data_IF_440876299237
#
_entry.id   IF_440876299237
#
_cell.length_a   1.000
_cell.length_b   1.000
_cell.length_c   1.000
_cell.angle_alpha   90.00
_cell.angle_beta   90.00
_cell.angle_gamma   90.00
#
_symmetry.space_group_name_H-M   'P 1'
#
loop_
_entity.id
_entity.type
_entity.pdbx_description
1 polymer ?
#
# COMPACT_ATOMS: atom_id res chain seq x y z
N UNK A 1 -20.31 -20.64 -16.58
CA UNK A 1 -20.36 -19.34 -15.64
C UNK A 1 -18.68 -18.60 -16.21
N UNK A 2 -18.38 -17.89 -16.95
CA UNK A 2 -17.27 -17.03 -16.88
C UNK A 2 -16.84 -16.42 -15.79
N UNK A 3 -16.34 -17.14 -14.98
CA UNK A 3 -15.46 -16.66 -13.60
C UNK A 3 -15.19 -15.04 -14.08
N UNK A 4 -15.57 -14.00 -13.38
CA UNK A 4 -15.05 -12.33 -13.68
C UNK A 4 -13.55 -12.46 -13.29
N UNK A 5 -13.05 -11.76 -13.45
CA UNK A 5 -11.54 -11.20 -13.18
C UNK A 5 -11.68 -10.81 -12.08
N UNK A 6 -10.10 -11.38 -10.97
CA UNK A 6 -10.07 -10.81 -9.80
C UNK A 6 -10.19 -9.18 -9.87
N UNK A 7 -10.03 -8.60 -8.67
CA UNK A 7 -10.35 -7.45 -8.71
C UNK A 7 -9.04 -7.11 -7.67
N UNK A 8 -8.03 -6.34 -7.88
CA UNK A 8 -6.85 -6.60 -6.87
C UNK A 8 -6.53 -5.06 -6.85
N UNK A 9 -6.90 -4.58 -5.61
CA UNK A 9 -6.61 -3.49 -5.01
C UNK A 9 -4.67 -3.00 -5.50
N UNK A 10 -4.26 -1.89 -5.95
CA UNK A 10 -2.42 -1.59 -5.96
C UNK A 10 -2.67 -0.19 -5.08
N UNK A 11 -1.44 -0.75 -4.46
CA UNK A 11 -0.91 0.86 -3.27
C UNK A 11 0.72 0.75 -3.72
N UNK A 12 0.53 2.03 -3.95
CA UNK A 12 1.95 2.41 -4.25
C UNK A 12 3.20 2.81 -3.29
N UNK A 13 4.48 2.96 -3.21
CA UNK A 13 5.53 3.53 -2.56
C UNK A 13 5.27 4.65 -2.28
N UNK A 14 6.12 4.97 -1.25
CA UNK A 14 6.67 6.72 -0.90
C UNK A 14 6.94 7.21 -1.69
N UNK A 15 6.64 8.86 -1.76
CA UNK A 15 6.93 9.52 -3.04
C UNK A 15 6.47 9.09 -4.42
N UNK A 16 5.98 8.15 -4.46
CA UNK A 16 5.25 7.50 -5.64
C UNK A 16 3.65 8.13 -6.03
N UNK A 17 3.00 7.93 -6.92
CA UNK A 17 1.08 8.11 -6.91
C UNK A 17 1.27 6.82 -8.19
N UNK A 18 -0.45 6.35 -7.99
CA UNK A 18 -0.95 5.45 -8.98
C UNK A 18 -0.31 5.78 -10.53
N UNK A 19 0.23 6.68 -11.45
CA UNK A 19 0.63 6.60 -12.40
C UNK A 19 2.04 6.40 -12.53
N UNK A 20 2.59 6.70 -12.04
CA UNK A 20 4.45 6.09 -11.52
C UNK A 20 4.49 4.62 -11.19
N UNK A 21 3.47 4.21 -10.26
CA UNK A 21 3.23 2.69 -10.15
C UNK A 21 2.99 1.61 -11.26
N UNK A 22 1.58 2.24 -11.76
CA UNK A 22 1.21 1.70 -12.97
C UNK A 22 2.20 1.45 -14.38
N UNK A 23 3.32 2.38 -14.30
CA UNK A 23 4.46 2.34 -15.37
C UNK A 23 5.26 1.23 -14.70
N UNK A 24 5.13 1.71 -13.52
CA UNK A 24 6.61 0.21 -12.64
C UNK A 24 6.16 -0.70 -12.58
N UNK A 25 4.88 -1.36 -12.48
CA UNK A 25 4.21 -3.02 -12.79
C UNK A 25 3.66 -3.24 -14.11
N UNK A 26 3.86 -2.13 -14.97
CA UNK A 26 2.86 -2.42 -16.22
C UNK A 26 3.08 -3.88 -17.16
N UNK A 27 4.46 -4.85 -16.89
CA UNK A 27 4.91 -5.84 -18.02
C UNK A 27 3.47 -7.18 -16.82
N UNK A 28 3.42 -7.02 -15.19
CA UNK A 28 2.79 -7.69 -14.22
C UNK A 28 1.15 -7.59 -15.02
N UNK A 29 1.11 -5.91 -14.93
CA UNK A 29 -0.76 -5.66 -15.51
C UNK A 29 -0.86 -6.27 -17.19
N UNK A 30 -0.03 -6.00 -17.71
CA UNK A 30 -0.15 -7.22 -19.34
C UNK A 30 0.05 -8.27 -19.05
N UNK A 31 1.23 -9.32 -18.23
CA UNK A 31 0.83 -10.66 -18.15
C UNK A 31 -0.83 -11.49 -17.16
N UNK A 32 -1.31 -10.43 -16.59
CA UNK A 32 -2.18 -10.56 -15.77
C UNK A 32 -3.68 -10.47 -16.13
N UNK A 33 -3.51 -9.67 -17.32
CA UNK A 33 -4.78 -9.08 -17.96
C UNK A 33 -6.30 -9.96 -18.48
N UNK A 34 -6.03 -11.58 -18.43
CA UNK A 34 -6.89 -11.78 -18.56
C UNK A 34 -7.87 -12.81 -17.55
N UNK A 35 -7.00 -12.46 -16.47
CA UNK A 35 -7.54 -12.87 -15.04
C UNK A 35 -7.83 -12.12 -13.69
N UNK A 36 -7.18 -10.36 -14.09
CA UNK A 36 -7.18 -9.97 -13.34
C UNK A 36 -7.78 -8.39 -13.44
N UNK A 37 -8.15 -7.47 -12.91
CA UNK A 37 -8.76 -6.01 -12.94
C UNK A 37 -7.27 -5.79 -11.85
N UNK A 38 -6.98 -4.22 -12.69
CA UNK A 38 -5.87 -3.62 -11.68
C UNK A 38 -6.44 -2.40 -11.40
N UNK A 39 -6.75 -2.16 -9.85
CA UNK A 39 -7.13 -0.54 -9.20
C UNK A 39 -6.53 0.03 -8.46
N UNK A 40 -6.06 0.87 -8.71
CA UNK A 40 -4.79 1.75 -8.14
C UNK A 40 -5.54 2.85 -7.58
N UNK A 41 -5.21 2.65 -5.91
CA UNK A 41 -5.67 3.87 -5.33
C UNK A 41 -4.36 4.77 -5.53
N UNK A 42 -4.64 6.32 -4.77
CA UNK A 42 -3.50 6.89 -4.72
C UNK A 42 -3.34 7.95 -3.55
N UNK A 43 -1.91 7.75 -2.97
CA UNK A 43 -1.78 7.79 -1.23
C UNK A 43 -2.60 9.52 -1.43
N UNK A 44 -3.24 10.17 -0.10
CA UNK A 44 -3.85 11.51 0.16
C UNK A 44 -2.79 12.23 0.31
N UNK A 45 -1.54 11.89 1.28
CA UNK A 45 -0.61 12.74 0.97
C UNK A 45 0.51 13.17 0.24
N UNK A 46 0.27 15.12 0.00
CA UNK A 46 1.82 15.29 -0.82
C UNK A 46 2.77 15.35 -0.10
N UNK A 47 4.07 14.69 -0.67
CA UNK A 47 5.45 14.86 -0.23
C UNK A 47 6.50 15.05 -0.56
N UNK A 48 7.83 15.54 -0.21
CA UNK A 48 8.84 16.34 -1.45
C UNK A 48 9.33 14.72 -2.40
N UNK A 49 9.74 15.12 -3.89
CA UNK A 49 10.12 13.87 -4.30
C UNK A 49 11.26 13.20 -3.69
N UNK A 50 11.08 11.99 -3.82
CA UNK A 50 12.71 11.61 -3.41
C UNK A 50 14.16 12.30 -4.71
N UNK A 51 15.43 12.47 -3.68
CA UNK A 51 16.43 12.67 -4.97
C UNK A 51 16.72 11.87 -5.85
N UNK A 52 17.42 12.06 -7.16
CA UNK A 52 17.29 11.39 -8.32
C UNK A 52 18.82 11.65 -8.58
N UNK A 53 19.64 10.82 -9.68
CA UNK A 53 20.87 11.78 -10.23
C UNK A 53 20.40 12.93 -11.14
N UNK A 54 19.04 12.55 -11.99
CA UNK A 54 19.11 14.38 -12.73
C UNK A 54 18.66 15.49 -11.22
N UNK A 55 18.06 14.95 -10.38
CA UNK A 55 18.07 15.96 -9.03
C UNK A 55 17.91 16.20 -7.83
N UNK A 56 19.49 16.05 -7.42
CA UNK A 56 19.82 15.56 -5.82
C UNK A 56 19.02 15.56 -5.05
N UNK A 57 18.57 17.24 -4.91
CA UNK A 57 17.91 17.86 -3.71
C UNK A 57 16.22 17.36 -4.24
N UNK A 58 15.34 16.82 -2.77
CA UNK A 58 14.19 16.62 -2.85
C UNK A 58 13.34 18.12 -3.13
N UNK A 59 11.95 18.05 -4.10
CA UNK A 59 11.72 19.26 -4.37
C UNK A 59 9.97 19.31 -3.55
N UNK A 60 9.62 20.42 -3.08
CA UNK A 60 9.11 19.96 -1.87
C UNK A 60 7.47 20.32 -2.47
N UNK A 61 6.60 19.54 -1.98
CA UNK A 61 5.05 19.15 -2.59
C UNK A 61 4.57 20.50 -3.22
N UNK A 62 4.25 20.67 -4.47
CA UNK A 62 3.94 21.70 -5.47
C UNK A 62 2.34 21.08 -5.83
N UNK A 63 1.43 21.84 -5.07
CA UNK A 63 -0.38 21.53 -5.73
C UNK A 63 -0.49 21.67 -7.09
N UNK A 64 0.31 22.62 -7.60
CA UNK A 64 0.18 22.71 -9.21
C UNK A 64 0.69 21.98 -10.08
N UNK A 65 1.57 21.66 -9.81
CA UNK A 65 1.83 19.62 -10.53
C UNK A 65 0.88 19.16 -11.11
N UNK A 66 1.15 18.74 -12.10
CA UNK A 66 0.00 17.76 -12.98
C UNK A 66 0.26 16.31 -11.96
N UNK A 67 -0.90 15.72 -11.80
CA UNK A 67 -1.45 14.55 -10.74
C UNK A 67 -0.25 13.58 -10.79
N UNK A 68 0.47 13.37 -12.14
CA UNK A 68 1.24 12.25 -12.40
C UNK A 68 2.19 12.59 -12.10
N UNK A 69 2.67 14.21 -11.55
CA UNK A 69 4.06 14.32 -11.11
C UNK A 69 4.11 14.49 -9.69
N UNK A 70 3.32 14.49 -8.95
CA UNK A 70 3.03 14.55 -7.52
C UNK A 70 3.43 13.44 -6.93
N UNK A 71 4.54 13.88 -6.02
CA UNK A 71 4.74 12.43 -5.64
C UNK A 71 3.84 12.64 -4.01
N UNK A 72 3.65 11.25 -3.44
CA UNK A 72 2.36 10.94 -2.49
C UNK A 72 2.96 10.15 -1.69
N UNK A 73 2.17 10.00 -0.60
CA UNK A 73 2.41 8.79 0.54
C UNK A 73 1.14 8.64 1.15
N UNK A 74 1.73 7.15 2.08
CA UNK A 74 0.44 6.63 2.89
C UNK A 74 0.03 7.37 4.03
N UNK A 75 1.38 7.79 4.46
CA UNK A 75 1.45 8.15 5.74
C UNK A 75 3.23 8.95 5.92
N UNK A 76 3.36 9.44 7.01
CA UNK A 76 4.93 10.23 6.92
C UNK A 76 5.52 9.38 8.08
N UNK A 77 6.63 8.65 8.13
CA UNK A 77 7.11 8.21 9.62
C UNK A 77 7.55 9.14 10.31
N UNK A 78 8.29 9.71 11.84
CA UNK A 78 8.51 10.18 12.66
C UNK A 78 8.83 9.60 13.61
N UNK A 79 9.92 9.20 14.18
CA UNK A 79 9.98 8.78 15.48
C UNK A 79 8.91 7.36 15.79
N UNK A 80 9.23 6.64 14.77
CA UNK A 80 8.70 5.55 14.77
C UNK A 80 6.67 5.55 14.72
N UNK A 81 6.32 6.69 14.53
CA UNK A 81 4.69 7.18 14.55
C UNK A 81 4.30 7.23 13.21
N UNK A 82 3.31 6.87 12.72
CA UNK A 82 2.65 7.35 11.13
C UNK A 82 1.87 8.53 11.24
N UNK A 83 2.68 9.66 11.31
CA UNK A 83 1.48 10.65 10.89
C UNK A 83 0.87 10.82 9.73
N UNK A 84 -0.58 10.92 9.89
CA UNK A 84 -1.48 11.46 8.57
C UNK A 84 -2.19 9.52 8.87
N UNK A 85 -2.29 8.94 9.47
CA UNK A 85 -2.82 7.56 9.24
C UNK A 85 -4.24 7.67 9.41
N UNK A 86 -4.93 8.38 9.92
CA UNK A 86 -6.16 8.79 10.02
C UNK A 86 -6.92 9.33 9.29
N UNK A 87 -6.16 10.52 8.21
CA UNK A 87 -6.68 10.75 6.68
C UNK A 87 -6.22 9.23 5.69
N UNK A 88 -5.30 8.84 6.01
CA UNK A 88 -5.67 7.76 4.83
C UNK A 88 -6.26 6.31 5.21
N UNK A 89 -6.76 6.08 6.21
CA UNK A 89 -8.10 5.58 7.15
C UNK A 89 -9.38 5.84 6.37
N UNK A 90 -9.43 7.19 6.76
CA UNK A 90 -11.00 7.52 6.34
C UNK A 90 -10.67 7.57 4.18
N UNK A 91 -9.66 7.97 4.11
CA UNK A 91 -9.61 7.71 2.50
C UNK A 91 -9.99 6.18 1.97
N UNK A 92 -9.22 5.24 2.21
CA UNK A 92 -9.09 4.21 1.83
C UNK A 92 -10.59 3.27 2.57
N UNK A 93 -11.35 3.76 3.53
CA UNK A 93 -12.44 3.71 4.00
C UNK A 93 -13.24 4.18 2.86
N UNK A 94 -13.47 5.08 1.88
CA UNK A 94 -14.34 5.33 1.07
C UNK A 94 -14.04 4.75 -0.23
N UNK A 95 -12.88 5.03 -0.42
CA UNK A 95 -12.02 4.46 -1.84
C UNK A 95 -12.49 2.95 -2.21
N UNK A 96 -12.65 2.03 -0.72
CA UNK A 96 -13.00 0.79 -0.84
C UNK A 96 -14.31 0.27 -1.24
N UNK A 97 -15.28 1.76 -0.88
CA UNK A 97 -16.74 1.26 -0.58
C UNK A 97 -16.71 2.04 -1.64
N UNK A 98 -16.59 2.77 -2.81
CA UNK A 98 -16.40 3.32 -4.09
C UNK A 98 -15.84 2.25 -4.97
N UNK A 99 -15.04 1.76 -4.95
CA UNK A 99 -14.46 0.68 -6.21
C UNK A 99 -14.37 -0.72 -5.57
N UNK A 100 -14.35 -1.13 -4.06
CA UNK A 100 -14.51 -2.47 -3.89
C UNK A 100 -15.69 -3.39 -4.53
N UNK A 101 -16.32 -4.90 -4.10
CA UNK A 101 -14.77 -5.70 -3.35
C UNK A 101 -13.87 -5.80 -3.63
N UNK A 102 -12.60 -5.70 -3.72
CA UNK A 102 -11.45 -6.51 -4.07
C UNK A 102 -11.09 -7.76 -3.57
N UNK A 103 -10.72 -8.58 -4.44
CA UNK A 103 -10.23 -10.04 -4.32
C UNK A 103 -8.59 -10.22 -3.50
N UNK A 104 -7.87 -8.99 -3.73
CA UNK A 104 -6.56 -9.44 -3.09
C UNK A 104 -5.85 -7.87 -3.44
N UNK A 105 -4.94 -7.66 -2.64
CA UNK A 105 -4.12 -6.27 -2.52
C UNK A 105 -2.95 -6.54 -2.90
N UNK A 106 -2.01 -5.65 -3.58
CA UNK A 106 -0.67 -5.72 -4.05
C UNK A 106 0.07 -4.40 -3.53
N UNK A 107 1.09 -4.35 -2.57
CA UNK A 107 1.74 -3.24 -2.20
C UNK A 107 3.26 -3.01 -2.43
N UNK A 108 3.68 -1.74 -2.62
CA UNK A 108 5.15 -1.80 -2.94
C UNK A 108 5.69 -1.01 -1.84
N UNK A 109 7.25 -1.21 -1.10
CA UNK A 109 7.27 -0.58 -0.13
C UNK A 109 6.42 -0.36 0.89
N UNK A 110 6.19 0.97 0.83
CA UNK A 110 5.42 2.18 2.11
C UNK A 110 3.85 1.30 1.78
N UNK A 111 3.23 0.86 0.18
CA UNK A 111 2.30 0.62 -0.17
C UNK A 111 2.44 -0.98 0.50
N UNK A 112 3.08 -1.58 0.71
CA UNK A 112 3.27 -3.06 0.61
C UNK A 112 3.54 -2.80 2.53
N UNK A 113 3.86 -2.21 2.91
CA UNK A 113 3.36 -2.19 4.94
C UNK A 113 2.05 -1.74 5.04
N UNK A 114 1.40 -0.82 4.03
CA UNK A 114 0.08 -0.43 4.28
C UNK A 114 -1.14 -1.90 4.04
N UNK A 115 -0.41 -2.63 2.71
CA UNK A 115 -1.03 -3.89 2.41
C UNK A 115 -0.84 -4.90 3.69
N UNK A 116 -0.21 -5.15 4.64
CA UNK A 116 -0.28 -6.10 5.23
C UNK A 116 -0.84 -5.67 6.14
N UNK A 117 -1.15 -4.39 6.99
CA UNK A 117 -1.93 -3.43 7.87
C UNK A 117 -3.51 -3.48 7.44
N UNK A 118 -3.92 -3.46 5.97
CA UNK A 118 -5.32 -4.01 5.45
C UNK A 118 -5.66 -5.62 5.56
N UNK A 119 -4.49 -6.18 5.41
CA UNK A 119 -4.81 -7.73 5.21
C UNK A 119 -5.00 -8.13 6.92
N UNK A 120 -4.26 -7.99 7.71
CA UNK A 120 -4.43 -8.00 9.31
C UNK A 120 -5.94 -7.62 9.43
N UNK A 121 -6.42 -6.17 9.28
CA UNK A 121 -7.24 -5.42 9.56
C UNK A 121 -8.25 -5.88 9.05
N UNK A 122 -8.61 -6.56 8.29
CA UNK A 122 -9.41 -7.52 7.11
C UNK A 122 -10.24 -8.61 8.02
N UNK A 123 -8.94 -9.48 8.59
CA UNK A 123 -9.40 -10.30 9.48
C UNK A 123 -9.74 -10.14 11.13
N UNK A 124 -8.99 -9.04 11.59
CA UNK A 124 -9.46 -8.39 12.81
C UNK A 124 -9.92 -6.83 12.76
N UNK A 125 -10.95 -6.61 12.63
CA UNK A 125 -11.48 -5.09 12.12
C UNK A 125 -11.85 -4.42 13.33
N UNK A 126 -11.88 -5.16 13.87
CA UNK A 126 -11.76 -4.57 16.10
C UNK A 126 -10.23 -3.90 16.66
N UNK A 127 -9.31 -4.46 15.55
CA UNK A 127 -7.32 -4.42 15.89
C UNK A 127 -6.89 -3.08 15.80
N UNK A 128 -8.07 -2.37 14.35
CA UNK A 128 -7.51 -1.37 13.62
C UNK A 128 -7.31 0.15 14.53
N UNK A 129 -6.28 0.80 14.33
CA UNK A 129 -6.37 1.74 14.84
C UNK A 129 -6.91 3.06 14.05
N UNK A 130 -7.60 4.30 15.20
CA UNK A 130 -8.17 5.36 14.39
C UNK A 130 -9.34 5.12 13.41
N UNK A 131 -10.34 4.27 13.57
CA UNK A 131 -11.20 4.11 12.58
C UNK A 131 -12.03 3.85 13.47
N UNK A 132 -13.51 4.25 12.99
CA UNK A 132 -15.02 4.22 13.81
C UNK A 132 -15.31 3.34 12.82
N UNK A 133 -15.09 2.54 12.02
CA UNK A 133 -15.51 1.36 11.01
C UNK A 133 -14.90 0.47 9.99
N UNK A 134 -14.80 -0.82 9.94
CA UNK A 134 -14.24 -1.99 9.61
C UNK A 134 -13.81 -0.61 7.83
N UNK A 135 -12.35 -0.95 7.28
CA UNK A 135 -11.83 -0.01 6.11
C UNK A 135 -12.57 -1.14 5.53
N UNK A 136 -12.60 -2.93 5.43
CA UNK A 136 -12.61 -3.96 4.53
C UNK A 136 -13.94 -4.22 5.44
N UNK A 137 -14.85 -5.02 4.43
CA UNK A 137 -16.36 -5.61 4.73
C UNK A 137 -15.58 -7.41 4.92
N UNK A 138 -15.06 -7.46 4.27
CA UNK A 138 -14.49 -8.92 3.92
C UNK A 138 -12.86 -9.51 3.55
N UNK A 139 -12.09 -10.70 3.98
CA UNK A 139 -10.68 -10.80 4.03
C UNK A 139 -10.24 -10.75 2.78
N UNK A 140 -9.13 -10.08 2.54
CA UNK A 140 -8.36 -10.48 0.43
C UNK A 140 -8.34 -12.21 0.36
N UNK A 141 -8.74 -12.53 -0.48
CA UNK A 141 -8.36 -14.46 -0.85
C UNK A 141 -6.67 -14.28 -1.00
N UNK A 142 -5.85 -12.89 -0.96
CA UNK A 142 -4.47 -13.18 -1.23
C UNK A 142 -3.98 -11.76 -1.26
N UNK A 143 -2.60 -11.64 -0.76
CA UNK A 143 -1.84 -10.31 -0.52
C UNK A 143 -0.21 -10.49 -1.13
N UNK A 144 -0.30 -9.43 -1.75
CA UNK A 144 1.77 -9.41 -2.66
C UNK A 144 1.90 -8.24 -2.12
N UNK A 145 3.49 -8.67 -1.30
CA UNK A 145 4.07 -7.88 -0.54
C UNK A 145 5.15 -7.28 -1.35
N UNK A 146 5.86 -6.72 -1.96
CA UNK A 146 7.14 -6.46 -3.01
C UNK A 146 7.51 -5.27 -1.92
N UNK A 147 8.80 -5.54 -1.55
CA UNK A 147 9.16 -4.91 -0.77
C UNK A 147 9.09 -4.53 0.25
N UNK A 148 8.26 -5.24 1.10
CA UNK A 148 7.42 -4.56 2.22
C UNK A 148 8.27 -5.08 3.43
N UNK A 149 7.75 -4.06 4.78
CA UNK A 149 7.87 -4.49 5.91
C UNK A 149 6.75 -3.93 6.68
N UNK A 150 6.93 -4.79 8.61
CA UNK A 150 6.04 -5.09 9.35
C UNK A 150 5.87 -3.52 9.91
N UNK A 151 4.57 -2.73 9.74
CA UNK A 151 4.17 -1.53 10.61
C UNK A 151 5.18 -1.19 12.06
N UNK A 152 6.12 -0.26 11.93
CA UNK A 152 7.03 -0.05 13.07
C UNK A 152 6.22 0.99 13.81
N UNK A 153 5.29 1.32 13.27
CA UNK A 153 4.02 2.09 14.76
C UNK A 153 3.39 1.57 16.19
N UNK A 154 3.70 1.51 17.06
CA UNK A 154 3.17 0.11 18.03
C UNK A 154 1.69 0.17 18.24
N UNK A 155 1.01 0.97 17.80
CA UNK A 155 -0.18 1.45 17.28
C UNK A 155 -0.61 0.37 16.57
N UNK A 156 0.18 -0.22 16.00
CA UNK A 156 -0.81 -1.03 14.76
C UNK A 156 -0.26 -2.79 15.47
N UNK A 157 0.74 -2.86 16.87
CA UNK A 157 1.26 -4.66 17.35
C UNK A 157 -0.28 -5.04 17.63
N UNK A 158 -1.22 -4.66 17.91
CA UNK A 158 -2.89 -5.36 18.44
C UNK A 158 -2.94 -6.49 16.90
N UNK A 159 -2.78 -5.80 15.61
CA UNK A 159 -3.04 -6.47 14.17
C UNK A 159 -2.53 -7.31 14.14
N UNK A 160 -1.16 -7.74 14.61
CA UNK A 160 -0.42 -8.49 14.46
C UNK A 160 0.21 -9.72 16.20
N UNK A 161 -0.92 -9.52 16.62
CA UNK A 161 -1.31 -10.44 18.05
C UNK A 161 -1.37 -11.57 17.50
N UNK A 162 -2.06 -11.82 16.23
CA UNK A 162 -2.06 -13.47 15.83
C UNK A 162 -1.95 -13.54 14.33
N UNK A 163 -0.82 -14.71 13.65
CA UNK A 163 -0.30 -14.99 12.57
C UNK A 163 -1.54 -14.27 11.51
N UNK A 164 -1.36 -13.95 10.48
CA UNK A 164 -2.19 -13.72 9.28
C UNK A 164 -2.49 -14.62 8.28
N UNK A 165 -3.97 -15.31 8.22
CA UNK A 165 -4.45 -16.52 8.03
C UNK A 165 -4.48 -15.87 6.77
N UNK A 166 -4.52 -15.30 5.84
CA UNK A 166 -4.60 -14.77 4.35
C UNK A 166 -2.98 -15.17 3.55
N UNK A 167 -3.32 -15.84 2.25
CA UNK A 167 -1.84 -15.67 1.30
C UNK A 167 -1.00 -15.17 1.16
N UNK A 168 0.19 -14.70 1.89
CA UNK A 168 0.71 -13.53 1.50
C UNK A 168 1.99 -14.33 0.73
N UNK A 169 2.47 -13.82 -0.59
CA UNK A 169 3.02 -13.59 -1.52
C UNK A 169 4.10 -12.60 -0.85
N UNK A 170 5.64 -12.76 -0.50
CA UNK A 170 6.53 -11.83 0.05
C UNK A 170 7.62 -11.74 -1.44
N UNK A 171 7.83 -10.78 -1.70
CA UNK A 171 8.91 -10.58 -2.80
C UNK A 171 9.73 -9.32 -2.06
N UNK A 172 11.04 -9.34 -2.20
CA UNK A 172 12.38 -8.48 -1.72
C UNK A 172 13.32 -8.68 -3.03
N UNK A 173 14.00 -7.89 -3.21
CA UNK A 173 15.30 -8.24 -3.58
C UNK A 173 16.42 -8.24 -2.58
N UNK A 174 17.87 -9.44 -3.31
CA UNK A 174 18.73 -9.67 -1.73
C UNK A 174 19.43 -8.45 -1.96
N UNK A 175 19.65 -7.42 -2.48
CA UNK A 175 20.18 -6.40 -2.45
C UNK A 175 19.70 -5.06 -2.12
N UNK A 176 18.22 -5.35 -1.69
CA UNK A 176 17.34 -3.80 -0.86
C UNK A 176 17.96 -3.37 0.21
N UNK A 177 18.78 -2.05 -0.05
CA UNK A 177 19.57 -1.25 0.37
C UNK A 177 18.66 -0.18 1.78
N UNK A 178 17.03 -0.41 1.27
CA UNK A 178 16.22 0.64 2.05
C UNK A 178 15.61 -0.66 2.82
N UNK A 179 14.66 -2.17 2.18
CA UNK A 179 14.15 -3.29 3.11
C UNK A 179 14.78 -3.89 2.88
N UNK A 180 15.40 -3.79 3.73
CA UNK A 180 16.84 -5.50 3.85
C UNK A 180 16.41 -6.65 4.51
N UNK A 181 16.60 -7.44 4.35
CA UNK A 181 16.07 -9.24 4.78
C UNK A 181 15.63 -8.82 5.83
N UNK A 182 16.62 -8.76 7.13
CA UNK A 182 16.13 -8.67 8.56
C UNK A 182 15.07 -7.78 8.60
N UNK A 183 14.41 -6.80 8.09
CA UNK A 183 13.73 -5.48 7.92
C UNK A 183 12.38 -6.34 7.38
N UNK A 184 12.56 -7.33 6.21
CA UNK A 184 11.35 -7.60 5.30
C UNK A 184 10.58 -8.93 6.27
N UNK A 185 11.68 -9.30 7.17
CA UNK A 185 11.19 -10.89 7.96
C UNK A 185 10.86 -10.44 9.19
N UNK A 186 10.17 -9.28 9.97
CA UNK A 186 10.00 -9.04 11.11
C UNK A 186 8.51 -8.78 10.87
#
# INVERSE_FOLDING_TARGET
MSEGKLRVLLLHGYAMNQTSFRRRIAALQKSCRDVAEFVFANGPHHVPTLPSESNPDPLPPNPDDPPEKQARAWFMSREGKYIGWGVTAAYLTEFIREHGPFDGVIGFSQGACLSGILTAAAEHPDRIPDVSEPILTQPFRFAISISGFRAADPKFDPLYSEPIQTPVLMIHGENDSIVTNQRAQT
#
